data_IF_693331359810
#
_entry.id   IF_693331359810
#
_cell.length_a   1.000
_cell.length_b   1.000
_cell.length_c   1.000
_cell.angle_alpha   90.00
_cell.angle_beta   90.00
_cell.angle_gamma   90.00
#
_symmetry.space_group_name_H-M   'P 1'
#
loop_
_entity.id
_entity.type
_entity.pdbx_description
1 polymer ?
#
# COMPACT_ATOMS: atom_id res chain seq x y z
N UNK A 1 -44.87 8.43 -23.62
CA UNK A 1 -43.63 9.01 -23.59
C UNK A 1 -43.47 8.10 -22.33
N UNK A 2 -42.93 6.89 -23.08
CA UNK A 2 -41.83 5.67 -21.70
C UNK A 2 -40.87 5.59 -22.33
N UNK A 3 -40.20 4.89 -21.33
CA UNK A 3 -38.90 4.82 -21.47
C UNK A 3 -38.99 3.19 -20.44
N UNK A 4 -39.09 2.27 -21.41
CA UNK A 4 -38.86 0.95 -20.93
C UNK A 4 -37.83 0.56 -21.12
N UNK A 5 -37.50 -0.33 -19.86
CA UNK A 5 -36.52 -0.97 -19.28
C UNK A 5 -37.04 -2.32 -18.65
N UNK A 6 -36.88 -3.43 -19.60
CA UNK A 6 -37.27 -4.98 -19.98
C UNK A 6 -36.17 -5.06 -18.56
N UNK A 7 -36.90 -5.42 -17.55
CA UNK A 7 -36.22 -6.68 -16.74
C UNK A 7 -36.82 -7.94 -16.51
N UNK A 8 -35.71 -9.13 -16.83
CA UNK A 8 -35.99 -10.66 -16.66
C UNK A 8 -35.23 -11.46 -15.93
N UNK A 9 -35.79 -12.24 -15.22
CA UNK A 9 -34.43 -12.73 -14.05
C UNK A 9 -34.48 -14.47 -14.55
N UNK A 10 -33.61 -15.02 -13.80
CA UNK A 10 -33.29 -16.53 -14.04
C UNK A 10 -32.04 -17.27 -14.83
N UNK A 11 -31.10 -17.70 -13.90
CA UNK A 11 -30.34 -18.89 -14.36
C UNK A 11 -28.92 -18.68 -14.79
N UNK A 12 -28.06 -19.35 -13.84
CA UNK A 12 -26.94 -20.20 -13.03
C UNK A 12 -25.60 -19.32 -13.58
N UNK A 13 -24.55 -18.81 -12.89
CA UNK A 13 -23.06 -19.21 -13.23
C UNK A 13 -22.57 -17.95 -13.68
N UNK A 14 -21.97 -17.72 -12.55
CA UNK A 14 -20.26 -16.89 -12.87
C UNK A 14 -20.51 -14.99 -12.67
N UNK A 15 -20.08 -14.80 -11.40
CA UNK A 15 -20.53 -13.41 -11.27
C UNK A 15 -18.74 -12.53 -11.45
N UNK A 16 -18.75 -11.77 -11.79
CA UNK A 16 -17.37 -10.58 -11.95
C UNK A 16 -17.95 -9.18 -11.70
N UNK A 17 -16.45 -8.97 -11.03
CA UNK A 17 -16.42 -7.77 -10.03
C UNK A 17 -16.36 -6.67 -11.39
N UNK A 18 -17.09 -5.33 -11.77
CA UNK A 18 -16.62 -4.07 -12.06
C UNK A 18 -16.34 -2.83 -11.93
N UNK A 19 -14.89 -3.13 -11.79
CA UNK A 19 -13.97 -1.93 -11.27
C UNK A 19 -13.73 -0.96 -12.65
N UNK A 20 -14.64 0.62 -12.92
CA UNK A 20 -14.68 1.56 -14.14
C UNK A 20 -13.50 2.60 -13.95
N UNK A 21 -12.86 2.25 -14.69
CA UNK A 21 -11.70 3.65 -15.36
C UNK A 21 -12.18 4.58 -16.67
N UNK A 22 -12.05 5.35 -16.67
CA UNK A 22 -12.67 5.96 -18.23
C UNK A 22 -11.54 7.22 -18.72
N UNK A 23 -11.43 6.14 -19.63
CA UNK A 23 -10.17 7.18 -20.74
C UNK A 23 -11.04 6.48 -21.99
N UNK A 24 -11.00 7.43 -22.87
CA UNK A 24 -12.12 7.53 -24.40
C UNK A 24 -11.00 7.34 -25.66
N UNK A 25 -11.61 6.81 -26.65
CA UNK A 25 -11.42 7.32 -28.33
C UNK A 25 -12.47 6.73 -28.77
N UNK A 26 -12.95 7.19 -30.24
CA UNK A 26 -14.09 7.95 -30.65
C UNK A 26 -14.55 6.68 -32.23
N UNK A 27 -15.81 6.15 -31.88
CA UNK A 27 -16.59 5.94 -33.27
C UNK A 27 -16.42 5.92 -34.57
N UNK A 28 -16.96 4.79 -35.02
CA UNK A 28 -17.45 4.99 -36.50
C UNK A 28 -18.75 3.54 -36.97
N UNK A 29 -19.34 3.65 -37.28
CA UNK A 29 -20.29 2.85 -38.24
C UNK A 29 -21.19 1.99 -37.35
N UNK A 30 -22.47 1.93 -38.08
CA UNK A 30 -23.34 0.58 -37.81
C UNK A 30 -23.77 -0.19 -38.94
N UNK A 31 -23.60 -1.56 -38.80
CA UNK A 31 -24.20 -2.43 -39.85
C UNK A 31 -24.82 -3.90 -38.94
N UNK A 32 -26.11 -4.13 -38.99
CA UNK A 32 -26.74 -4.99 -38.93
C UNK A 32 -26.51 -6.38 -39.10
N UNK A 33 -25.72 -7.32 -38.13
CA UNK A 33 -26.15 -8.95 -38.30
C UNK A 33 -26.22 -9.79 -36.95
N UNK A 34 -27.01 -10.76 -37.36
CA UNK A 34 -27.47 -11.92 -36.14
C UNK A 34 -26.32 -12.61 -35.56
N UNK A 35 -27.10 -12.76 -34.02
CA UNK A 35 -26.84 -13.67 -33.61
C UNK A 35 -25.06 -14.14 -32.57
N UNK A 36 -24.57 -14.58 -31.82
CA UNK A 36 -25.20 -14.61 -30.22
C UNK A 36 -23.71 -14.08 -29.13
N UNK A 37 -23.70 -12.81 -28.52
CA UNK A 37 -22.77 -12.53 -28.04
C UNK A 37 -23.25 -11.47 -26.50
N UNK A 38 -23.19 -11.84 -25.68
CA UNK A 38 -22.63 -11.30 -24.19
C UNK A 38 -22.89 -10.14 -24.30
N UNK A 39 -23.64 -9.26 -22.98
CA UNK A 39 -24.27 -8.23 -23.20
C UNK A 39 -23.52 -7.50 -21.66
N UNK A 40 -22.61 -6.38 -21.62
CA UNK A 40 -22.18 -5.69 -20.38
C UNK A 40 -23.36 -4.17 -20.38
N UNK A 41 -23.65 -3.70 -19.71
CA UNK A 41 -24.37 -3.09 -19.13
C UNK A 41 -23.18 -1.73 -18.67
N UNK A 42 -23.23 -0.57 -19.90
CA UNK A 42 -22.58 0.53 -19.75
C UNK A 42 -23.21 1.97 -19.50
N UNK A 43 -23.49 2.52 -18.19
CA UNK A 43 -24.14 4.02 -18.28
C UNK A 43 -22.97 4.87 -18.45
N UNK A 44 -23.13 5.53 -19.44
CA UNK A 44 -22.78 7.19 -20.05
C UNK A 44 -23.77 8.07 -19.49
N UNK A 45 -23.28 8.96 -18.87
CA UNK A 45 -24.43 10.02 -18.64
C UNK A 45 -24.00 11.55 -19.83
N UNK A 46 -24.58 11.61 -21.11
CA UNK A 46 -24.71 12.60 -21.69
C UNK A 46 -24.73 13.85 -21.90
N UNK A 47 -24.24 14.16 -21.56
CA UNK A 47 -24.22 16.36 -21.13
C UNK A 47 -22.59 16.65 -21.40
N UNK A 48 -22.84 17.47 -22.80
CA UNK A 48 -21.33 17.82 -23.39
C UNK A 48 -20.66 18.91 -22.67
N UNK A 49 -21.64 19.50 -21.35
CA UNK A 49 -20.91 20.76 -20.46
C UNK A 49 -20.31 20.09 -19.30
N UNK A 50 -20.01 19.31 -19.38
CA UNK A 50 -19.28 18.29 -18.02
C UNK A 50 -18.00 18.27 -18.14
N UNK A 51 -17.92 18.01 -19.66
CA UNK A 51 -16.14 17.71 -20.23
C UNK A 51 -14.98 18.89 -20.08
N UNK A 52 -15.57 20.26 -19.45
CA UNK A 52 -14.70 21.34 -19.43
C UNK A 52 -14.41 21.73 -18.24
N UNK A 53 -15.22 20.97 -17.10
CA UNK A 53 -15.11 21.65 -15.83
C UNK A 53 -14.19 20.37 -14.45
N UNK A 54 -14.23 19.24 -15.37
CA UNK A 54 -13.42 18.22 -14.31
C UNK A 54 -12.03 17.73 -14.54
N UNK A 55 -11.37 18.66 -15.44
CA UNK A 55 -9.84 18.48 -15.45
C UNK A 55 -8.71 18.96 -14.66
N UNK A 56 -9.66 19.37 -13.21
CA UNK A 56 -8.09 19.19 -12.07
C UNK A 56 -9.00 18.15 -11.00
N UNK A 57 -8.21 17.38 -10.56
CA UNK A 57 -7.69 16.73 -9.21
C UNK A 57 -8.78 16.43 -8.40
N UNK A 58 -10.03 15.60 -8.83
CA UNK A 58 -11.46 15.07 -8.00
C UNK A 58 -11.60 13.64 -8.36
N UNK A 59 -10.94 12.70 -7.87
CA UNK A 59 -11.24 11.38 -8.02
C UNK A 59 -12.38 10.67 -7.30
N UNK A 60 -13.88 10.36 -7.89
CA UNK A 60 -14.81 9.95 -7.24
C UNK A 60 -14.92 8.20 -7.13
N UNK A 61 -14.99 7.38 -6.47
CA UNK A 61 -15.51 6.00 -6.44
C UNK A 61 -16.67 5.57 -6.50
N UNK A 62 -17.53 5.23 -6.92
CA UNK A 62 -18.76 4.34 -7.10
C UNK A 62 -18.93 2.81 -6.98
N UNK A 63 -18.68 2.21 -5.76
CA UNK A 63 -18.83 0.69 -5.70
C UNK A 63 -20.11 0.31 -4.77
N UNK A 64 -20.50 -0.93 -6.06
CA UNK A 64 -21.56 -1.51 -5.79
C UNK A 64 -20.99 -3.28 -5.68
N UNK A 65 -21.31 -3.21 -4.25
CA UNK A 65 -21.11 -4.89 -3.44
C UNK A 65 -22.17 -5.50 -2.98
N UNK A 66 -22.07 -6.56 -3.15
CA UNK A 66 -23.01 -7.91 -2.43
C UNK A 66 -22.36 -8.37 -1.44
N UNK A 67 -23.33 -8.61 -0.10
CA UNK A 67 -22.47 -10.01 0.52
C UNK A 67 -23.03 -10.86 0.24
N UNK A 68 -22.60 -11.95 0.41
CA UNK A 68 -22.21 -13.58 -0.25
C UNK A 68 -22.44 -13.96 1.19
N UNK A 69 -22.50 -15.43 1.06
CA UNK A 69 -22.23 -16.52 2.41
C UNK A 69 -21.40 -16.30 3.40
N UNK A 70 -21.60 -16.77 4.26
CA UNK A 70 -21.02 -16.10 5.46
C UNK A 70 -19.66 -15.13 5.72
N UNK A 71 -21.05 -13.59 5.52
CA UNK A 71 -20.51 -12.40 5.33
C UNK A 71 -19.08 -12.19 4.40
N UNK A 72 -18.92 -12.92 3.39
CA UNK A 72 -17.89 -12.82 2.46
C UNK A 72 -17.92 -12.00 1.29
N UNK A 73 -17.17 -11.18 0.90
CA UNK A 73 -17.40 -10.42 -0.50
C UNK A 73 -17.37 -11.74 -1.77
N UNK A 74 -17.96 -11.43 -2.92
CA UNK A 74 -17.94 -12.34 -3.69
C UNK A 74 -16.51 -12.79 -4.24
N UNK A 75 -16.58 -13.79 -5.03
CA UNK A 75 -15.09 -14.33 -5.47
C UNK A 75 -14.34 -13.15 -5.88
N UNK A 76 -15.07 -12.58 -7.12
CA UNK A 76 -14.25 -11.47 -7.58
C UNK A 76 -14.30 -9.89 -6.75
N UNK A 77 -14.05 -9.90 -5.90
CA UNK A 77 -14.32 -8.73 -5.07
C UNK A 77 -13.25 -8.95 -3.94
N UNK A 78 -12.98 -10.61 -3.16
CA UNK A 78 -12.09 -10.96 -2.20
C UNK A 78 -10.70 -10.36 -2.18
N UNK A 79 -10.11 -9.70 -2.99
CA UNK A 79 -8.92 -9.30 -3.20
C UNK A 79 -9.07 -7.62 -3.06
N UNK A 80 -10.00 -7.28 -3.53
CA UNK A 80 -10.52 -6.04 -3.15
C UNK A 80 -10.96 -5.52 -2.00
N UNK A 81 -11.02 -6.19 -1.07
CA UNK A 81 -11.91 -6.27 0.02
C UNK A 81 -9.89 -6.42 1.48
N UNK A 82 -9.45 -7.66 1.18
CA UNK A 82 -8.65 -8.00 1.45
C UNK A 82 -7.37 -6.99 1.06
N UNK A 83 -6.93 -6.09 0.23
CA UNK A 83 -6.44 -5.14 -0.01
C UNK A 83 -6.57 -3.77 0.73
N UNK A 84 -7.79 -3.64 1.31
CA UNK A 84 -8.26 -2.59 1.44
C UNK A 84 -7.86 -2.72 3.21
N UNK A 85 -8.32 -3.87 3.44
CA UNK A 85 -7.68 -3.83 5.07
C UNK A 85 -6.72 -4.08 5.39
N UNK A 86 -5.94 -4.88 4.90
CA UNK A 86 -4.02 -4.88 4.85
C UNK A 86 -3.96 -3.42 4.60
N UNK A 87 -4.19 -2.72 3.60
CA UNK A 87 -3.67 -1.25 3.58
C UNK A 87 -4.36 -0.77 5.15
N UNK A 88 -5.20 -0.96 5.48
CA UNK A 88 -5.74 0.07 6.41
C UNK A 88 -4.75 -0.44 8.17
N UNK A 89 -4.67 -1.80 8.19
CA UNK A 89 -3.66 -2.44 9.15
C UNK A 89 -2.45 -2.06 9.27
N UNK A 90 -2.18 -2.05 7.79
CA UNK A 90 -0.39 -1.08 8.05
C UNK A 90 0.34 -0.04 8.13
N UNK A 91 1.06 -0.02 8.99
CA UNK A 91 1.63 1.30 9.66
C UNK A 91 2.16 1.99 8.58
N UNK A 92 2.73 1.21 7.08
CA UNK A 92 3.64 1.93 6.44
C UNK A 92 2.58 3.15 5.66
N UNK A 93 1.25 2.96 5.20
CA UNK A 93 0.55 3.48 4.94
C UNK A 93 -0.05 4.39 5.54
N UNK A 94 -0.04 5.77 5.02
CA UNK A 94 -0.65 7.27 5.55
C UNK A 94 -1.69 6.89 6.17
N UNK A 95 -2.73 7.21 7.33
CA UNK A 95 -3.81 6.92 7.56
C UNK A 95 -4.81 8.25 6.43
N UNK A 96 -4.19 8.71 5.69
CA UNK A 96 -4.34 10.07 4.55
C UNK A 96 -4.47 9.74 3.22
N UNK A 97 -3.71 8.20 3.23
CA UNK A 97 -3.33 7.83 1.21
C UNK A 97 -4.26 7.95 0.54
N UNK A 98 -6.08 7.97 1.16
CA UNK A 98 -6.53 8.48 0.05
C UNK A 98 -7.48 9.48 0.69
N UNK A 99 -7.13 10.82 0.80
CA UNK A 99 -7.22 11.89 1.24
C UNK A 99 -8.27 12.68 0.19
N UNK A 100 -7.83 12.48 -1.01
CA UNK A 100 -8.28 13.23 -2.08
C UNK A 100 -9.43 12.29 -2.67
N UNK A 101 -9.48 10.80 -2.43
CA UNK A 101 -10.83 10.04 -2.83
C UNK A 101 -12.18 10.71 -2.53
N UNK A 102 -13.05 10.89 -3.07
CA UNK A 102 -14.03 10.76 -2.78
C UNK A 102 -14.81 9.14 -2.94
N UNK A 103 -15.68 8.72 -2.08
CA UNK A 103 -16.61 7.40 -2.94
C UNK A 103 -18.02 7.40 -2.24
N UNK A 104 -19.14 6.62 -3.01
CA UNK A 104 -20.32 6.17 -2.36
C UNK A 104 -20.70 5.14 -2.89
N UNK A 105 -21.08 4.17 -1.56
CA UNK A 105 -21.17 2.92 -1.72
C UNK A 105 -22.76 2.26 -1.20
N UNK A 106 -23.18 1.14 -2.46
CA UNK A 106 -24.33 0.79 -2.33
C UNK A 106 -24.12 -0.94 -1.92
N UNK A 107 -24.50 -1.39 -0.99
CA UNK A 107 -24.04 -2.43 -0.90
C UNK A 107 -25.47 -3.06 -1.14
N UNK A 108 -25.54 -4.32 -1.27
CA UNK A 108 -26.46 -4.99 -1.59
C UNK A 108 -26.39 -6.39 -0.30
N UNK A 109 -27.67 -6.47 0.09
CA UNK A 109 -27.73 -7.59 1.03
C UNK A 109 -29.24 -7.86 1.25
N UNK A 110 -29.42 -8.87 2.26
CA UNK A 110 -30.77 -9.52 2.65
C UNK A 110 -31.03 -9.32 4.12
N UNK A 111 -31.41 -8.98 5.24
CA UNK A 111 -32.12 -8.57 6.07
C UNK A 111 -32.29 -10.05 6.76
N UNK A 112 -32.93 -11.42 6.12
CA UNK A 112 -32.51 -12.56 6.51
C UNK A 112 -31.36 -13.04 7.34
N UNK A 113 -30.42 -12.40 6.90
CA UNK A 113 -28.75 -13.19 7.15
C UNK A 113 -28.61 -12.05 8.19
N UNK A 114 -28.78 -11.06 9.34
CA UNK A 114 -29.34 -10.28 10.59
C UNK A 114 -27.63 -9.83 10.50
N UNK A 115 -26.95 -10.60 11.67
CA UNK A 115 -25.49 -10.23 11.76
C UNK A 115 -24.80 -9.99 10.68
N UNK A 116 -25.06 -10.41 9.60
CA UNK A 116 -24.24 -11.02 7.84
C UNK A 116 -24.64 -9.77 6.88
N UNK A 117 -25.86 -9.17 7.44
CA UNK A 117 -26.07 -8.02 6.41
C UNK A 117 -25.67 -7.07 6.27
N UNK A 118 -25.76 -7.05 4.75
CA UNK A 118 -24.44 -5.73 4.09
C UNK A 118 -23.34 -6.10 4.82
N UNK A 119 -22.60 -6.43 5.48
CA UNK A 119 -21.44 -7.10 6.10
C UNK A 119 -19.73 -6.59 5.32
N UNK A 120 -20.03 -6.72 4.22
CA UNK A 120 -18.67 -6.54 3.36
C UNK A 120 -19.00 -5.27 2.78
N UNK A 121 -19.90 -4.60 2.58
CA UNK A 121 -20.33 -3.27 2.42
C UNK A 121 -19.38 -2.08 3.40
N UNK A 122 -20.03 -2.31 4.34
CA UNK A 122 -19.82 -2.18 6.10
C UNK A 122 -18.07 -2.06 6.02
N UNK A 123 -17.54 -2.98 6.35
CA UNK A 123 -16.17 -3.11 6.39
C UNK A 123 -15.54 -2.28 4.99
N UNK A 124 -15.74 -2.11 3.90
CA UNK A 124 -15.07 -1.25 2.45
C UNK A 124 -15.36 -0.08 3.35
N UNK A 125 -16.23 0.60 3.80
CA UNK A 125 -16.62 1.96 4.30
C UNK A 125 -16.20 2.17 5.23
N UNK A 126 -15.27 1.66 6.42
CA UNK A 126 -14.53 1.56 7.15
C UNK A 126 -13.12 1.96 7.30
N UNK A 127 -12.91 0.95 6.14
CA UNK A 127 -11.14 0.67 5.24
C UNK A 127 -11.14 1.94 4.61
N UNK A 128 -12.11 2.75 3.96
CA UNK A 128 -11.59 3.24 2.68
C UNK A 128 -11.91 4.70 3.41
N UNK A 129 -12.29 4.83 4.80
CA UNK A 129 -12.50 5.74 5.51
C UNK A 129 -11.16 5.93 7.04
N UNK A 130 -10.83 4.55 7.27
CA UNK A 130 -9.20 4.73 8.39
C UNK A 130 -8.06 5.23 7.19
N UNK A 131 -8.22 4.92 5.70
CA UNK A 131 -7.40 5.27 4.46
C UNK A 131 -7.53 7.15 4.34
N UNK A 132 -8.47 7.84 4.96
CA UNK A 132 -8.90 9.01 4.60
C UNK A 132 -9.60 9.52 3.49
N UNK A 133 -10.36 8.11 2.92
CA UNK A 133 -11.21 9.06 1.71
C UNK A 133 -12.46 9.32 2.28
N UNK A 134 -12.78 10.28 1.75
CA UNK A 134 -14.15 11.05 2.02
C UNK A 134 -15.41 10.52 1.37
N UNK A 135 -16.80 10.45 2.16
CA UNK A 135 -17.66 9.54 1.71
C UNK A 135 -18.84 10.72 1.17
N UNK A 136 -18.89 10.55 -0.01
CA UNK A 136 -19.88 11.55 -1.03
C UNK A 136 -21.26 10.98 -0.55
N UNK A 137 -22.18 10.05 0.35
CA UNK A 137 -23.12 9.65 1.02
C UNK A 137 -23.24 8.84 1.77
N UNK A 138 -23.79 9.12 2.66
CA UNK A 138 -24.01 7.82 3.27
C UNK A 138 -24.29 6.26 2.59
N UNK A 139 -23.57 5.37 2.92
CA UNK A 139 -23.44 4.08 2.73
C UNK A 139 -25.01 3.40 2.55
N UNK A 140 -25.01 2.89 1.39
CA UNK A 140 -26.79 2.55 1.22
C UNK A 140 -26.52 1.14 1.58
N UNK A 141 -27.56 0.31 2.38
CA UNK A 141 -27.39 -1.05 2.86
C UNK A 141 -28.88 -1.37 2.03
N UNK A 142 -29.07 -1.91 0.75
CA UNK A 142 -29.89 -2.26 0.58
C UNK A 142 -30.20 -3.72 0.60
N UNK A 143 -31.66 -3.57 1.06
CA UNK A 143 -32.34 -5.17 1.43
C UNK A 143 -33.37 -5.26 0.44
N UNK A 144 -32.87 -6.70 -0.11
CA UNK A 144 -33.43 -7.66 -1.31
C UNK A 144 -35.09 -7.83 -0.54
N UNK A 145 -34.89 -8.32 0.94
CA UNK A 145 -36.29 -8.35 1.26
C UNK A 145 -37.28 -8.11 1.52
N UNK A 146 -38.20 -8.09 0.48
CA UNK A 146 -39.33 -6.91 0.25
C UNK A 146 -40.23 -6.84 1.32
N UNK A 147 -40.34 -7.75 1.99
CA UNK A 147 -41.06 -7.99 3.21
C UNK A 147 -40.80 -6.95 4.23
N UNK A 148 -39.55 -6.73 4.57
CA UNK A 148 -39.17 -5.71 5.37
C UNK A 148 -38.37 -4.74 4.84
N UNK A 149 -37.97 -4.36 3.42
CA UNK A 149 -37.29 -3.42 3.18
C UNK A 149 -38.18 -2.50 3.14
N UNK A 150 -37.22 -1.27 3.65
CA UNK A 150 -38.50 0.36 3.58
C UNK A 150 -38.83 0.86 2.16
N UNK A 151 -38.18 0.34 0.63
CA UNK A 151 -38.25 0.91 -0.46
C UNK A 151 -39.04 -0.70 -1.40
N UNK A 152 -39.29 -1.34 -0.64
CA UNK A 152 -40.14 -3.00 -1.65
C UNK A 152 -38.77 -3.31 -2.52
N UNK A 153 -37.83 -3.78 -1.80
CA UNK A 153 -36.68 -4.11 -2.29
C UNK A 153 -35.51 -3.59 -3.20
N UNK A 154 -34.40 -4.15 -3.48
CA UNK A 154 -33.04 -3.53 -4.16
C UNK A 154 -33.44 -2.12 -4.67
N UNK A 155 -34.07 -2.36 -5.64
CA UNK A 155 -34.52 -1.21 -6.93
C UNK A 155 -34.97 0.00 -6.55
N UNK A 156 -36.03 -0.15 -5.64
CA UNK A 156 -36.39 1.34 -4.58
C UNK A 156 -35.44 1.72 -3.86
N UNK A 157 -34.25 0.83 -2.96
CA UNK A 157 -33.04 1.55 -2.37
C UNK A 157 -32.27 2.48 -3.69
N UNK A 158 -32.32 1.34 -5.02
CA UNK A 158 -31.23 2.29 -5.82
C UNK A 158 -32.14 3.03 -6.33
N UNK A 159 -33.12 3.17 -6.41
CA UNK A 159 -34.01 4.45 -7.22
C UNK A 159 -33.38 5.69 -6.83
N UNK A 160 -34.04 5.86 -4.83
CA UNK A 160 -33.88 7.10 -4.11
C UNK A 160 -32.30 7.00 -3.52
N UNK A 161 -31.34 6.15 -3.73
CA UNK A 161 -29.99 6.36 -3.81
C UNK A 161 -29.47 7.37 -4.69
N UNK A 162 -29.57 6.26 -6.32
CA UNK A 162 -29.46 7.01 -7.11
C UNK A 162 -29.86 8.59 -7.29
N UNK A 163 -30.69 8.69 -7.38
CA UNK A 163 -31.68 10.77 -7.01
C UNK A 163 -30.31 11.35 -6.52
N UNK A 164 -30.28 10.79 -5.06
CA UNK A 164 -29.76 11.42 -4.27
C UNK A 164 -27.87 11.62 -4.67
N UNK A 165 -27.26 10.63 -5.66
CA UNK A 165 -26.21 10.39 -5.91
C UNK A 165 -25.91 11.81 -7.11
N UNK A 166 -27.12 11.77 -7.34
CA UNK A 166 -27.00 12.77 -8.63
C UNK A 166 -26.92 14.09 -8.14
N UNK A 167 -27.77 14.74 -7.26
CA UNK A 167 -27.94 15.57 -6.59
C UNK A 167 -26.57 15.90 -5.98
N UNK A 168 -25.69 15.21 -5.06
CA UNK A 168 -24.78 15.24 -4.65
C UNK A 168 -23.38 15.38 -5.59
N UNK A 169 -23.34 14.91 -7.02
CA UNK A 169 -22.56 15.37 -8.12
C UNK A 169 -22.81 16.51 -8.95
N UNK A 170 -24.42 16.80 -8.87
CA UNK A 170 -24.09 18.63 -9.22
C UNK A 170 -24.06 19.57 -8.70
N UNK A 171 -24.27 19.59 -7.01
CA UNK A 171 -24.07 20.61 -5.84
C UNK A 171 -22.14 20.24 -5.81
N UNK A 172 -21.97 19.12 -5.73
CA UNK A 172 -20.27 19.43 -6.21
C UNK A 172 -19.53 19.86 -7.21
N UNK A 173 -20.24 19.90 -8.93
CA UNK A 173 -19.78 20.22 -10.06
C UNK A 173 -20.66 22.15 -9.93
N UNK A 174 -21.18 22.41 -9.06
CA UNK A 174 -22.05 23.59 -9.13
C UNK A 174 -21.05 24.28 -7.81
N UNK A 175 -20.20 23.61 -6.96
CA UNK A 175 -19.32 24.37 -6.12
C UNK A 175 -20.53 25.39 -5.18
N UNK A 176 -21.75 25.36 -4.88
CA UNK A 176 -22.68 25.79 -4.20
C UNK A 176 -23.33 24.70 -3.32
N UNK A 177 -22.90 25.03 -2.04
CA UNK A 177 -23.01 24.34 -0.74
C UNK A 177 -24.61 24.83 -0.76
N UNK A 178 -25.44 23.78 -0.84
CA UNK A 178 -26.91 24.33 -0.62
C UNK A 178 -27.11 24.16 0.72
N UNK A 179 -26.16 25.32 1.76
CA UNK A 179 -26.92 25.57 2.78
C UNK A 179 -28.16 26.17 3.01
N UNK A 180 -29.18 26.24 2.91
CA UNK A 180 -30.45 26.71 3.49
C UNK A 180 -30.51 26.68 4.96
N UNK A 181 -30.34 27.97 5.57
CA UNK A 181 -30.17 28.68 6.99
C UNK A 181 -31.80 27.69 7.42
N UNK A 182 -31.61 27.35 8.21
CA UNK A 182 -32.34 27.29 9.26
C UNK A 182 -31.55 26.49 10.64
N UNK A 183 -32.15 27.85 11.37
CA UNK A 183 -31.40 27.75 12.87
C UNK A 183 -31.61 26.58 13.56
N UNK A 184 -30.32 25.51 13.49
CA UNK A 184 -30.07 25.33 15.14
C UNK A 184 -28.70 24.52 14.72
N UNK A 185 -27.54 23.91 15.47
CA UNK A 185 -26.51 23.41 15.36
C UNK A 185 -25.22 23.70 14.11
N UNK A 186 -24.86 24.99 14.85
CA UNK A 186 -22.68 24.86 14.44
C UNK A 186 -22.35 23.59 13.92
N UNK A 187 -21.81 23.19 13.08
CA UNK A 187 -19.80 23.96 12.85
C UNK A 187 -20.15 22.60 11.04
N UNK A 188 -20.13 23.83 10.20
CA UNK A 188 -19.07 23.45 8.99
C UNK A 188 -18.44 24.39 8.34
N UNK A 189 -17.63 24.68 7.85
CA UNK A 189 -16.64 25.34 7.21
C UNK A 189 -15.79 26.06 7.94
N UNK A 190 -14.79 25.44 8.33
CA UNK A 190 -13.34 26.24 9.09
C UNK A 190 -12.52 26.09 8.28
N UNK A 191 -11.86 26.83 7.27
CA UNK A 191 -10.20 26.91 6.28
C UNK A 191 -9.27 27.32 7.56
N UNK A 192 -8.43 26.47 7.01
CA UNK A 192 -6.81 27.20 7.65
C UNK A 192 -6.80 28.59 7.80
N UNK A 193 -6.38 29.79 8.65
CA UNK A 193 -5.76 30.53 9.21
C UNK A 193 -4.77 30.64 9.98
N UNK A 194 -3.96 30.97 10.00
CA UNK A 194 -2.17 31.37 11.07
C UNK A 194 -2.88 31.89 12.21
N UNK A 195 -2.24 31.15 13.14
CA UNK A 195 -1.74 31.25 14.83
C UNK A 195 -2.66 32.41 15.58
N UNK A 196 -2.87 32.01 16.83
CA UNK A 196 -2.61 32.77 18.11
C UNK A 196 -3.01 32.05 19.11
N UNK A 197 -2.44 31.99 20.60
CA UNK A 197 -2.42 32.09 21.94
C UNK A 197 -4.01 31.71 22.97
N UNK A 198 -4.35 31.03 23.34
CA UNK A 198 -4.64 30.95 24.92
C UNK A 198 -5.60 29.89 25.32
N UNK A 199 -4.71 29.77 26.69
CA UNK A 199 -5.25 28.99 27.36
C UNK A 199 -7.05 28.09 27.72
N UNK A 200 -6.87 27.13 28.64
CA UNK A 200 -7.39 25.98 29.64
C UNK A 200 -8.67 26.58 30.12
N UNK A 201 -9.83 25.50 29.93
CA UNK A 201 -10.05 24.87 31.24
C UNK A 201 -10.79 24.06 31.16
N UNK A 202 -10.78 22.84 32.34
CA UNK A 202 -11.25 21.36 32.69
C UNK A 202 -12.49 20.96 32.97
N UNK A 203 -13.01 19.98 32.61
CA UNK A 203 -14.36 19.26 32.94
C UNK A 203 -14.54 17.78 32.88
N UNK A 204 -13.77 16.93 33.10
CA UNK A 204 -14.10 15.64 33.46
C UNK A 204 -15.32 15.10 33.10
N UNK A 205 -15.42 13.97 32.79
CA UNK A 205 -15.84 12.41 33.47
C UNK A 205 -15.32 11.02 32.64
N UNK A 206 -14.11 10.43 33.41
CA UNK A 206 -13.79 9.10 32.88
C UNK A 206 -14.97 7.68 32.68
N UNK A 207 -14.47 6.86 31.58
CA UNK A 207 -14.36 5.65 32.07
C UNK A 207 -13.50 4.77 31.47
N UNK A 208 -13.10 4.06 31.96
CA UNK A 208 -11.21 3.51 31.84
C UNK A 208 -11.52 1.84 31.33
N UNK A 209 -10.61 1.49 30.05
CA UNK A 209 -10.21 0.25 30.12
C UNK A 209 -8.43 0.35 29.68
N UNK A 210 -7.67 0.13 30.35
CA UNK A 210 -6.10 -0.36 30.41
C UNK A 210 -5.37 -0.26 29.37
N UNK A 211 -4.09 0.46 29.86
CA UNK A 211 -3.20 0.35 28.79
C UNK A 211 -1.70 0.16 29.63
N UNK A 212 -0.69 -0.68 29.26
CA UNK A 212 0.62 -1.54 29.73
C UNK A 212 1.39 0.00 29.52
N UNK A 213 1.87 0.25 30.92
CA UNK A 213 2.76 1.52 31.07
C UNK A 213 4.28 0.72 30.99
N UNK A 214 4.99 1.38 30.23
CA UNK A 214 6.81 1.38 30.21
C UNK A 214 7.26 2.03 31.19
N UNK A 215 7.77 1.50 32.16
CA UNK A 215 8.52 2.14 33.69
C UNK A 215 9.92 2.62 33.14
N UNK A 216 10.14 4.32 33.54
CA UNK A 216 11.26 4.76 33.24
C UNK A 216 12.18 5.13 34.44
N UNK A 217 13.33 4.49 34.45
CA UNK A 217 14.53 4.50 35.35
C UNK A 217 15.98 5.29 34.98
N UNK A 218 15.96 6.66 35.54
CA UNK A 218 16.98 7.39 34.85
C UNK A 218 18.05 6.95 35.67
N UNK A 219 19.13 6.89 35.05
CA UNK A 219 20.84 8.01 35.96
C UNK A 219 21.00 8.47 34.52
N UNK A 220 21.44 9.50 34.85
CA UNK A 220 22.16 11.01 34.50
C UNK A 220 23.64 10.34 33.88
N UNK A 221 24.05 10.42 32.88
CA UNK A 221 25.73 11.23 32.64
C UNK A 221 25.94 11.09 31.05
N UNK A 222 26.34 12.45 30.02
CA UNK A 222 26.30 12.22 29.21
C UNK A 222 25.60 13.14 27.92
N UNK A 223 25.66 14.27 27.73
CA UNK A 223 25.22 14.87 26.29
C UNK A 223 26.32 14.81 25.39
N UNK A 224 25.65 14.18 24.45
CA UNK A 224 26.42 14.15 23.12
C UNK A 224 25.33 14.80 22.32
N UNK A 225 25.83 16.11 21.61
CA UNK A 225 25.16 16.94 21.32
C UNK A 225 24.56 16.39 19.92
N UNK A 226 23.22 17.17 19.89
CA UNK A 226 22.63 16.38 18.15
C UNK A 226 22.61 17.55 17.22
N UNK A 227 24.06 17.53 16.39
CA UNK A 227 24.49 18.40 15.77
C UNK A 227 23.39 17.88 14.10
N UNK A 228 22.70 19.26 14.50
CA UNK A 228 21.58 19.45 13.04
C UNK A 228 22.37 19.39 11.70
N UNK A 229 21.74 19.44 11.02
CA UNK A 229 22.06 18.59 9.48
C UNK A 229 21.86 19.34 8.41
N UNK A 230 22.55 20.79 8.48
CA UNK A 230 22.12 21.55 7.30
C UNK A 230 23.81 22.06 7.08
N UNK A 231 25.03 21.78 7.97
CA UNK A 231 26.23 21.97 7.89
C UNK A 231 27.60 21.04 7.34
N UNK A 232 26.61 20.24 6.36
CA UNK A 232 27.76 19.15 5.50
C UNK A 232 28.36 19.42 4.32
N UNK A 233 27.57 20.36 3.76
CA UNK A 233 27.84 21.11 2.28
C UNK A 233 29.27 21.45 1.94
N UNK A 234 30.41 21.70 2.96
CA UNK A 234 31.30 22.63 2.56
C UNK A 234 32.79 21.53 3.02
N UNK A 235 32.61 20.33 3.00
CA UNK A 235 34.56 19.87 3.38
C UNK A 235 34.29 18.67 2.51
N UNK A 236 33.90 19.22 1.21
CA UNK A 236 34.44 17.81 0.35
C UNK A 236 35.10 19.11 -1.08
N UNK A 237 35.53 20.17 -0.79
CA UNK A 237 36.20 21.09 -1.96
C UNK A 237 37.86 20.98 -1.72
N UNK A 238 38.26 20.60 -0.82
CA UNK A 238 39.91 20.53 -0.67
C UNK A 238 40.65 19.01 -0.47
N UNK A 239 40.77 17.98 -1.51
CA UNK A 239 42.19 17.08 -1.45
C UNK A 239 41.77 17.13 -2.67
N UNK A 240 42.43 17.30 -3.74
CA UNK A 240 42.88 16.31 -4.99
C UNK A 240 44.12 15.02 -3.66
N UNK A 241 43.77 13.80 -4.62
CA UNK A 241 44.49 12.53 -3.86
C UNK A 241 46.28 12.99 -3.79
N UNK A 242 46.79 13.28 -3.17
CA UNK A 242 47.99 12.73 -2.74
C UNK A 242 48.33 11.20 -2.06
N UNK A 243 49.09 10.49 -2.58
CA UNK A 243 48.57 8.99 -2.57
C UNK A 243 49.25 9.00 -0.94
N UNK A 244 48.40 8.52 -0.19
CA UNK A 244 48.15 8.13 1.71
C UNK A 244 48.72 6.92 1.96
N UNK A 245 49.75 6.24 2.15
CA UNK A 245 50.44 5.16 2.29
C UNK A 245 49.78 4.33 3.81
N UNK A 246 48.29 4.37 3.71
CA UNK A 246 47.40 3.61 4.63
C UNK A 246 47.17 2.32 4.59
N UNK A 247 46.05 1.31 4.98
CA UNK A 247 45.26 0.16 5.14
C UNK A 247 44.37 0.63 4.26
N UNK A 248 43.56 0.37 3.17
CA UNK A 248 42.23 0.18 2.45
C UNK A 248 40.91 0.77 3.86
N UNK A 249 40.46 1.81 3.87
CA UNK A 249 39.33 2.08 4.48
C UNK A 249 37.95 1.46 4.40
N UNK A 250 37.27 0.29 5.39
CA UNK A 250 35.92 -0.05 5.29
C UNK A 250 34.71 0.60 4.46
N UNK A 251 34.49 -0.16 3.82
CA UNK A 251 33.60 1.06 2.83
C UNK A 251 32.10 1.17 3.66
N UNK A 252 31.97 0.33 4.69
CA UNK A 252 30.48 0.71 5.63
C UNK A 252 31.31 1.46 6.63
N UNK A 253 31.16 2.60 6.61
CA UNK A 253 31.72 3.38 8.42
C UNK A 253 30.58 2.87 9.30
N UNK A 254 31.07 3.09 10.47
CA UNK A 254 30.12 2.64 11.99
C UNK A 254 28.95 3.68 11.64
N UNK A 255 28.88 4.91 11.70
CA UNK A 255 27.38 5.51 11.24
C UNK A 255 26.59 5.11 10.20
N UNK A 256 26.79 4.71 8.78
CA UNK A 256 26.43 3.75 7.92
C UNK A 256 26.03 2.47 8.59
N UNK A 257 26.71 1.49 9.06
CA UNK A 257 26.30 0.50 9.59
C UNK A 257 25.07 0.61 10.26
N UNK A 258 25.18 1.66 11.40
CA UNK A 258 23.66 1.81 12.19
C UNK A 258 22.51 2.18 11.39
N UNK A 259 22.91 3.05 10.69
CA UNK A 259 21.79 3.44 9.62
C UNK A 259 20.97 2.57 8.79
N UNK A 260 21.56 1.42 8.17
CA UNK A 260 21.48 0.43 7.27
C UNK A 260 20.89 -0.83 8.29
N UNK A 261 21.63 -0.97 9.25
CA UNK A 261 20.49 -1.90 10.09
C UNK A 261 19.36 -1.19 10.85
N UNK A 262 19.50 -0.25 11.36
CA UNK A 262 17.67 -0.18 11.28
C UNK A 262 16.90 0.25 10.08
N UNK A 263 17.23 0.09 8.98
CA UNK A 263 16.49 -0.36 7.86
C UNK A 263 16.35 -1.45 7.51
N UNK A 264 16.93 -2.65 8.60
CA UNK A 264 16.79 -3.86 8.38
C UNK A 264 17.39 -4.69 7.85
N UNK A 265 18.80 -3.84 6.95
CA UNK A 265 20.18 -4.93 6.34
C UNK A 265 21.10 -5.40 7.45
N UNK A 266 21.43 -6.41 6.88
CA UNK A 266 22.76 -7.69 7.55
C UNK A 266 24.29 -7.54 6.96
N UNK A 267 24.56 -6.18 7.81
CA UNK A 267 25.76 -6.16 7.18
C UNK A 267 26.75 -7.32 7.11
N UNK A 268 27.86 -7.36 6.00
CA UNK A 268 28.65 -8.55 6.05
C UNK A 268 29.77 -8.00 5.50
N UNK A 269 30.70 -8.65 6.59
CA UNK A 269 31.84 -7.58 6.53
C UNK A 269 32.11 -6.27 6.45
N UNK A 270 33.04 -5.66 5.72
CA UNK A 270 33.26 -4.15 5.55
C UNK A 270 32.92 -3.52 4.34
N UNK A 271 31.99 -4.45 3.55
CA UNK A 271 31.71 -3.90 1.83
C UNK A 271 29.98 -4.66 2.34
N UNK A 272 29.73 -5.78 2.48
CA UNK A 272 28.53 -6.69 1.62
C UNK A 272 27.30 -6.40 2.48
N UNK A 273 26.16 -6.69 1.69
CA UNK A 273 24.59 -6.69 2.88
C UNK A 273 23.93 -7.58 2.58
N UNK A 274 23.22 -8.15 3.12
CA UNK A 274 21.58 -9.07 2.89
C UNK A 274 20.30 -8.76 3.53
N UNK A 275 19.18 -8.79 2.77
CA UNK A 275 18.25 -8.70 3.66
C UNK A 275 17.04 -9.38 2.94
N UNK A 276 15.73 -9.42 4.07
CA UNK A 276 14.89 -10.00 3.26
C UNK A 276 13.70 -8.90 2.37
N UNK A 277 13.51 -9.68 1.37
CA UNK A 277 12.84 -8.96 0.54
C UNK A 277 11.34 -8.68 1.00
N UNK A 278 10.64 -7.73 0.94
CA UNK A 278 9.02 -7.56 0.53
C UNK A 278 8.32 -9.26 0.63
N UNK A 279 8.77 -9.37 -0.75
CA UNK A 279 8.16 -10.86 -1.18
C UNK A 279 8.08 -11.88 -0.36
N UNK A 280 9.45 -12.05 0.05
CA UNK A 280 9.38 -13.52 0.81
C UNK A 280 9.05 -13.23 1.88
N UNK A 281 8.17 -12.06 2.87
CA UNK A 281 7.58 -12.11 3.88
C UNK A 281 6.21 -12.40 3.32
N UNK A 282 5.54 -11.80 2.32
CA UNK A 282 4.60 -11.64 1.97
C UNK A 282 4.15 -14.00 1.26
N UNK A 283 5.03 -14.92 0.95
CA UNK A 283 5.29 -15.60 0.45
C UNK A 283 5.17 -16.75 1.68
N UNK A 284 5.86 -16.21 2.52
CA UNK A 284 6.15 -16.87 3.49
C UNK A 284 4.92 -17.25 4.76
N UNK A 285 3.83 -15.93 4.33
CA UNK A 285 2.30 -15.91 4.81
C UNK A 285 1.18 -16.46 3.44
N UNK A 286 1.53 -16.83 3.02
CA UNK A 286 0.94 -17.94 1.57
C UNK A 286 0.36 -17.05 1.03
N UNK A 287 0.63 -15.36 0.92
CA UNK A 287 0.08 -14.06 0.51
C UNK A 287 0.70 -14.20 -1.64
N UNK A 288 1.64 -14.69 -1.89
CA UNK A 288 2.13 -15.37 -3.16
C UNK A 288 3.17 -14.41 -3.48
N UNK A 289 3.90 -14.76 -4.29
CA UNK A 289 5.16 -14.33 -4.49
C UNK A 289 5.67 -13.39 -5.90
N UNK A 290 6.39 -12.48 -5.82
CA UNK A 290 6.61 -11.57 -6.60
C UNK A 290 6.66 -11.60 -8.41
N UNK A 291 6.50 -10.97 -9.11
CA UNK A 291 6.53 -10.85 -10.16
C UNK A 291 7.19 -12.58 -10.98
N UNK A 292 8.62 -12.10 -10.33
CA UNK A 292 9.16 -13.35 -10.91
C UNK A 292 9.00 -14.70 -10.77
N UNK A 293 8.10 -15.30 -9.61
CA UNK A 293 7.63 -15.90 -9.40
C UNK A 293 6.86 -16.44 -10.89
N UNK A 294 5.88 -15.58 -11.25
CA UNK A 294 4.71 -15.47 -12.06
C UNK A 294 6.24 -15.72 -13.59
N UNK A 295 6.70 -14.78 -13.76
CA UNK A 295 7.33 -15.10 -14.90
C UNK A 295 8.27 -16.51 -15.52
N UNK A 296 9.27 -16.56 -14.29
CA UNK A 296 10.50 -17.68 -13.82
C UNK A 296 10.13 -18.99 -13.00
N UNK A 297 9.05 -18.74 -12.13
CA UNK A 297 8.91 -20.01 -11.09
C UNK A 297 9.31 -20.01 -10.38
N UNK A 298 10.25 -18.90 -10.00
CA UNK A 298 11.05 -18.28 -8.86
C UNK A 298 10.47 -18.04 -7.26
N UNK A 299 10.89 -19.09 -6.33
CA UNK A 299 9.99 -19.12 -5.00
C UNK A 299 10.45 -18.03 -4.15
N UNK A 300 9.89 -16.79 -3.75
CA UNK A 300 10.31 -15.89 -3.47
C UNK A 300 10.69 -15.70 -1.76
N UNK A 301 9.86 -16.86 -0.94
CA UNK A 301 10.63 -17.03 0.61
C UNK A 301 11.98 -17.97 0.23
N UNK A 302 12.53 -18.29 -0.85
CA UNK A 302 13.66 -18.98 -1.27
C UNK A 302 14.57 -18.39 -1.79
N UNK A 303 14.27 -16.91 -1.73
CA UNK A 303 15.47 -16.24 -2.85
C UNK A 303 15.74 -15.60 -1.27
N UNK A 304 17.01 -15.44 -1.87
CA UNK A 304 18.00 -14.65 -0.50
C UNK A 304 18.56 -13.26 -1.78
N UNK A 305 18.14 -12.11 -0.65
CA UNK A 305 18.43 -11.12 -1.86
C UNK A 305 19.83 -10.29 -0.89
N UNK A 306 21.06 -10.20 -1.57
CA UNK A 306 22.32 -9.73 -1.13
C UNK A 306 22.71 -8.86 -1.92
N UNK A 307 24.18 -8.32 -1.80
CA UNK A 307 25.08 -7.25 -2.85
C UNK A 307 25.99 -7.58 -2.22
N UNK A 308 27.44 -7.83 -3.19
CA UNK A 308 28.62 -7.79 -2.57
C UNK A 308 29.26 -6.46 -2.32
N UNK A 309 28.32 -4.96 -2.53
CA UNK A 309 29.03 -3.87 -2.73
C UNK A 309 27.68 -2.96 -2.47
N UNK A 310 27.99 -2.29 -1.12
CA UNK A 310 27.00 -1.00 -1.40
C UNK A 310 27.15 -0.03 -1.81
N UNK A 311 28.54 0.02 -2.50
CA UNK A 311 28.96 1.11 -3.22
C UNK A 311 28.35 1.28 -5.04
N UNK A 312 28.79 2.25 -5.38
CA UNK A 312 28.15 2.50 -6.69
C UNK A 312 28.85 3.10 -7.54
N UNK A 313 29.42 3.21 -8.86
CA UNK A 313 29.59 4.78 -9.75
C UNK A 313 28.62 5.48 -10.25
N UNK A 314 27.26 5.34 -9.79
CA UNK A 314 26.23 5.81 -10.65
C UNK A 314 25.76 6.92 -9.10
N UNK A 315 24.91 7.71 -9.24
CA UNK A 315 24.18 8.59 -8.56
C UNK A 315 22.67 8.75 -9.14
N UNK A 316 21.81 7.71 -9.39
CA UNK A 316 20.65 7.51 -10.35
C UNK A 316 19.92 8.47 -9.45
N UNK A 317 19.01 9.07 -9.61
CA UNK A 317 18.24 9.87 -9.25
C UNK A 317 16.50 9.39 -8.34
N UNK A 318 16.32 7.78 -9.16
CA UNK A 318 15.37 7.37 -8.70
C UNK A 318 16.21 5.88 -7.54
N UNK A 319 17.59 5.78 -7.18
CA UNK A 319 17.93 5.14 -6.39
C UNK A 319 17.62 5.77 -4.98
N UNK A 320 17.01 4.71 -4.42
CA UNK A 320 16.66 4.86 -2.97
C UNK A 320 17.79 5.24 -1.92
N UNK A 321 18.77 5.31 -2.37
CA UNK A 321 19.62 5.29 -1.44
C UNK A 321 20.23 7.50 -1.18
N UNK A 322 19.56 7.23 0.42
CA UNK A 322 19.38 9.02 0.72
C UNK A 322 21.10 9.20 0.86
N UNK A 323 21.29 9.44 0.11
CA UNK A 323 22.84 10.40 -0.07
C UNK A 323 24.14 10.21 1.02
N UNK A 324 23.72 8.92 1.66
CA UNK A 324 24.44 7.91 2.78
C UNK A 324 25.56 6.85 2.26
N UNK A 325 24.95 6.57 1.39
CA UNK A 325 25.61 5.10 0.29
C UNK A 325 27.16 5.40 -0.27
N UNK A 326 28.03 4.93 0.06
CA UNK A 326 29.48 4.98 -0.80
C UNK A 326 29.24 5.14 -1.73
N UNK A 327 29.81 6.31 -2.81
CA UNK A 327 30.26 6.29 -4.47
C UNK A 327 31.97 6.11 -4.62
N UNK A 328 31.93 5.37 -5.85
CA UNK A 328 33.08 5.67 -6.38
C UNK A 328 33.38 4.55 -7.75
N UNK A 329 34.04 5.20 -8.64
CA UNK A 329 34.33 4.44 -9.72
C UNK A 329 35.05 3.46 -10.22
N UNK A 330 36.38 3.27 -9.03
CA UNK A 330 36.82 1.63 -9.10
C UNK A 330 36.54 1.63 -7.48
N UNK A 331 37.33 0.21 -7.31
CA UNK A 331 37.38 -0.32 -5.96
C UNK A 331 38.33 0.34 -5.23
N UNK A 332 38.34 0.64 -3.94
CA UNK A 332 39.30 1.34 -3.19
C UNK A 332 39.21 0.99 -1.48
N UNK A 333 38.33 0.28 -1.39
CA UNK A 333 37.95 -0.05 0.10
C UNK A 333 38.79 -1.83 0.75
N UNK A 334 38.41 -1.93 1.55
CA UNK A 334 39.01 -3.47 2.20
C UNK A 334 37.76 -4.57 1.52
N UNK A 335 38.69 -5.43 0.96
CA UNK A 335 38.29 -6.38 -0.04
C UNK A 335 38.01 -7.63 1.40
N UNK A 336 36.66 -8.02 1.54
CA UNK A 336 36.66 -9.32 2.31
C UNK A 336 36.24 -10.31 1.28
N UNK A 337 36.67 -11.54 1.50
CA UNK A 337 36.59 -12.67 0.77
C UNK A 337 35.40 -12.82 0.11
N UNK A 338 35.13 -13.76 -1.30
CA UNK A 338 34.44 -14.43 -1.54
C UNK A 338 33.43 -15.46 -0.68
N UNK A 339 34.22 -15.93 -0.07
CA UNK A 339 34.09 -17.20 0.94
C UNK A 339 32.90 -16.46 2.17
N UNK A 340 33.82 -15.64 3.03
CA UNK A 340 32.97 -14.97 4.00
C UNK A 340 31.79 -14.37 3.78
N UNK A 341 31.75 -13.59 2.36
CA UNK A 341 30.59 -13.12 1.90
C UNK A 341 29.79 -13.79 1.20
N UNK A 342 30.04 -15.32 0.91
CA UNK A 342 28.94 -15.98 0.56
C UNK A 342 27.69 -16.61 2.23
N UNK A 343 28.92 -17.15 2.85
CA UNK A 343 28.86 -17.90 4.14
C UNK A 343 27.61 -16.56 5.12
N UNK A 344 28.68 -15.57 5.31
CA UNK A 344 28.14 -14.57 5.85
C UNK A 344 26.48 -14.05 5.27
N UNK A 345 26.53 -13.79 4.10
CA UNK A 345 24.85 -14.25 3.46
C UNK A 345 23.96 -15.06 3.78
N UNK A 346 24.42 -16.03 3.31
CA UNK A 346 23.29 -17.52 3.61
C UNK A 346 22.75 -17.61 5.30
N UNK A 347 24.15 -17.51 6.39
CA UNK A 347 23.86 -17.41 7.87
C UNK A 347 23.08 -16.13 8.42
N UNK A 348 23.12 -14.64 7.62
CA UNK A 348 22.55 -13.57 8.03
C UNK A 348 20.73 -13.98 7.36
N UNK A 349 20.68 -14.22 6.30
CA UNK A 349 19.19 -14.96 5.55
C UNK A 349 18.55 -15.89 6.41
N UNK A 350 19.37 -16.73 6.62
CA UNK A 350 18.31 -17.82 7.73
C UNK A 350 18.32 -17.59 9.25
N UNK A 351 18.85 -16.79 9.82
CA UNK A 351 18.91 -16.09 10.68
C UNK A 351 17.71 -14.96 10.89
N UNK A 352 17.80 -14.55 9.58
CA UNK A 352 16.44 -13.49 9.67
C UNK A 352 14.96 -14.65 9.43
N UNK A 353 15.18 -15.36 8.43
CA UNK A 353 14.03 -16.40 8.30
C UNK A 353 13.30 -17.00 9.33
N UNK A 354 14.46 -17.14 9.84
CA UNK A 354 13.63 -18.04 11.60
C UNK A 354 13.17 -17.46 12.92
N UNK A 355 13.46 -15.94 12.37
CA UNK A 355 12.90 -15.14 13.16
C UNK A 355 11.13 -15.39 12.91
N UNK A 356 10.92 -15.64 11.89
CA UNK A 356 9.20 -15.43 11.54
C UNK A 356 8.65 -16.98 11.85
N UNK A 357 9.35 -18.07 13.09
CA UNK A 357 8.50 -19.07 13.15
C UNK A 357 7.90 -18.52 14.78
N UNK A 358 6.62 -18.98 14.74
CA UNK A 358 5.30 -18.49 15.81
C UNK A 358 5.24 -16.84 15.42
N UNK A 359 5.31 -16.82 14.42
CA UNK A 359 4.73 -15.42 13.39
C UNK A 359 3.16 -15.52 13.06
N UNK A 360 2.48 -15.11 13.64
CA UNK A 360 1.04 -15.18 13.25
C UNK A 360 0.87 -15.49 11.73
N UNK A 361 0.05 -15.96 10.87
CA UNK A 361 -0.11 -15.90 9.74
C UNK A 361 1.31 -16.71 8.69
N UNK A 362 2.03 -16.68 9.43
CA UNK A 362 3.27 -17.80 8.81
C UNK A 362 3.03 -19.28 9.06
N UNK A 363 2.95 -19.59 7.05
CA UNK A 363 2.96 -21.07 7.59
C UNK A 363 4.44 -21.83 6.97
N UNK A 364 3.82 -22.96 8.44
CA UNK A 364 5.16 -23.81 8.91
C UNK A 364 5.58 -24.33 7.78
N UNK A 365 4.84 -24.93 6.81
CA UNK A 365 5.52 -25.61 5.56
C UNK A 365 6.17 -24.45 4.91
N UNK A 366 5.76 -23.53 4.39
CA UNK A 366 6.42 -22.34 3.63
C UNK A 366 8.09 -21.59 5.08
N UNK A 367 7.86 -21.63 5.55
CA UNK A 367 9.11 -21.46 6.71
C UNK A 367 9.95 -22.48 6.46
N UNK A 368 9.28 -23.82 6.87
CA UNK A 368 10.61 -24.95 6.30
C UNK A 368 11.32 -24.81 5.19
N UNK A 369 10.72 -24.54 3.65
CA UNK A 369 11.21 -24.17 2.64
C UNK A 369 11.58 -23.49 2.55
N UNK A 370 11.58 -21.99 3.44
CA UNK A 370 12.62 -20.79 3.12
C UNK A 370 13.76 -21.24 3.63
N UNK A 371 14.16 -22.01 4.49
CA UNK A 371 15.58 -22.63 5.40
C UNK A 371 16.08 -23.35 4.35
N UNK A 372 15.69 -23.65 3.23
CA UNK A 372 16.79 -24.08 1.75
C UNK A 372 16.70 -22.79 1.04
N UNK A 373 17.33 -22.37 0.61
CA UNK A 373 17.68 -21.13 -0.72
C UNK A 373 17.88 -21.88 -1.77
N UNK A 374 16.97 -21.41 -2.81
CA UNK A 374 17.23 -21.99 -4.19
C UNK A 374 17.81 -20.39 -4.93
N UNK A 375 17.56 -19.31 -5.10
CA UNK A 375 17.65 -18.53 -5.70
C UNK A 375 18.65 -17.57 -4.77
N UNK A 376 20.05 -16.79 -5.49
CA UNK A 376 20.26 -15.63 -5.07
C UNK A 376 20.07 -14.29 -6.03
N UNK A 377 19.56 -13.37 -5.44
CA UNK A 377 19.44 -11.76 -6.01
C UNK A 377 20.56 -11.47 -5.72
N UNK A 378 21.69 -11.06 -6.43
CA UNK A 378 22.70 -9.93 -6.38
C UNK A 378 22.26 -8.41 -7.16
N UNK A 379 20.89 -8.05 -6.06
CA UNK A 379 20.84 -6.68 -6.54
C UNK A 379 19.88 -6.23 -5.31
N UNK A 380 20.37 -5.68 -4.29
CA UNK A 380 19.71 -5.19 -3.01
C UNK A 380 20.08 -4.23 -3.38
N UNK A 381 21.52 -3.41 -3.13
CA UNK A 381 21.94 -1.96 -3.19
C UNK A 381 23.00 -1.67 -3.99
N UNK A 382 23.43 -0.77 -4.39
CA UNK A 382 24.91 -0.54 -4.73
C UNK A 382 25.31 -1.13 -6.31
N UNK A 383 26.38 -1.52 -6.58
CA UNK A 383 27.20 -2.14 -8.04
C UNK A 383 27.68 -3.67 -7.94
N UNK A 384 27.00 -4.31 -7.62
CA UNK A 384 27.46 -5.74 -8.00
C UNK A 384 28.67 -6.57 -8.15
N UNK A 385 28.82 -5.92 -9.53
CA UNK A 385 30.18 -6.39 -10.40
C UNK A 385 31.45 -5.33 -10.16
N UNK A 386 31.28 -4.34 -9.40
CA UNK A 386 32.27 -3.55 -8.76
C UNK A 386 33.13 -4.74 -7.84
N UNK A 387 32.66 -5.43 -7.04
CA UNK A 387 33.31 -6.71 -6.10
C UNK A 387 34.18 -7.03 -6.81
N UNK A 388 35.98 -7.11 -6.41
CA UNK A 388 36.98 -7.27 -7.57
C UNK A 388 36.63 -9.23 -7.31
N UNK A 389 35.68 -9.82 -6.31
CA UNK A 389 36.02 -11.39 -6.57
C UNK A 389 34.59 -12.15 -7.23
N UNK A 390 33.98 -11.19 -7.65
CA UNK A 390 32.42 -11.09 -8.25
C UNK A 390 32.15 -12.76 -8.79
N UNK A 391 33.30 -13.29 -9.63
CA UNK A 391 33.23 -14.62 -10.00
C UNK A 391 33.38 -15.55 -9.05
N UNK A 392 34.01 -15.42 -8.37
CA UNK A 392 34.22 -16.93 -7.14
C UNK A 392 33.09 -16.91 -6.48
N UNK A 393 32.52 -15.39 -5.87
CA UNK A 393 31.61 -15.42 -5.30
C UNK A 393 30.38 -16.02 -5.99
N UNK A 394 29.99 -15.75 -7.29
CA UNK A 394 28.77 -16.60 -7.96
C UNK A 394 29.18 -17.80 -8.31
N UNK A 395 30.73 -18.44 -8.56
CA UNK A 395 30.72 -19.98 -8.21
C UNK A 395 30.25 -20.64 -7.12
N UNK A 396 30.43 -20.07 -5.78
CA UNK A 396 29.85 -20.45 -4.55
C UNK A 396 28.68 -20.00 -4.12
N UNK A 397 27.77 -19.49 -4.99
CA UNK A 397 26.31 -19.51 -4.81
C UNK A 397 25.38 -20.50 -5.56
N UNK A 398 26.14 -21.01 -6.63
CA UNK A 398 26.08 -21.75 -7.53
C UNK A 398 26.20 -23.70 -7.08
N UNK A 399 27.48 -23.68 -5.99
CA UNK A 399 27.58 -24.86 -5.41
C UNK A 399 26.45 -25.33 -4.43
#
# INVERSE_FOLDING_TARGET
MAVDIDILAAGSGLTGLILYFVTGAQWSSWHLFTLPIFTFVFIVFTSLSIKKRFAKEQRTLLIFISTYEDATPPPSAKWFLLYLQDAAIDFRFSKNELGKLTYAIFGCGNSLYTENFNKVATEIDRCLSELGATTLLATELADENTGKSIYGGLEGHYSKWSSKLVSALESKATGKCGCRANEDSVTCCKSPSTNSHSKETNGTNEVLIESDDDDEGGNKDGEEDVMDLEDMGDYIETSLPTKAKGPPKEMVTPLIRKSLEKQGYKIIGSHSGVKLCRWTKSMLRGRGGCYKHTFYGIESHRCMETTPSLACANKCVFCWRHHTNPVGTSWQWKTDDAQTVCQGAIDNHYKMINTFKGVPGVLPSRLAEGMQIRHCALSLVGEPIMYPHINELIDLLHA
#
